data_IF_123884436867
#
_entry.id   IF_123884436867
#
_cell.length_a   1.000
_cell.length_b   1.000
_cell.length_c   1.000
_cell.angle_alpha   90.00
_cell.angle_beta   90.00
_cell.angle_gamma   90.00
#
_symmetry.space_group_name_H-M   'P 1'
#
loop_
_entity.id
_entity.type
_entity.pdbx_description
1 polymer ?
#
# COMPACT_ATOMS: atom_id res chain seq x y z
N UNK A 1 8.39 13.95 4.12
CA UNK A 1 9.08 15.01 5.44
C UNK A 1 10.35 15.23 5.19
N UNK A 2 11.02 14.91 4.24
CA UNK A 2 12.69 15.00 3.86
C UNK A 2 13.65 14.81 5.18
N UNK A 3 13.35 13.56 6.25
CA UNK A 3 14.28 12.83 6.77
C UNK A 3 14.88 11.95 5.99
N UNK A 4 16.05 11.61 6.68
CA UNK A 4 17.03 10.50 6.08
C UNK A 4 16.27 9.15 6.42
N UNK A 5 15.74 8.00 5.47
CA UNK A 5 15.16 6.99 6.04
C UNK A 5 16.25 6.16 5.66
N UNK A 6 16.72 5.68 6.79
CA UNK A 6 17.95 4.32 7.04
C UNK A 6 17.21 3.17 6.19
N UNK A 7 16.18 2.87 5.58
CA UNK A 7 16.09 1.91 5.16
C UNK A 7 16.23 1.95 3.46
N UNK A 8 15.59 3.56 2.93
CA UNK A 8 16.30 3.81 1.74
C UNK A 8 17.86 3.90 1.91
N UNK A 9 17.85 4.02 2.25
CA UNK A 9 19.62 4.13 2.10
C UNK A 9 20.43 2.98 2.03
N UNK A 10 19.83 2.04 2.53
CA UNK A 10 20.13 0.55 3.13
C UNK A 10 19.93 -0.18 1.08
N UNK A 11 18.69 -0.11 1.05
CA UNK A 11 17.90 -0.54 -0.20
C UNK A 11 18.64 0.11 -1.44
N UNK A 12 19.53 1.57 -1.47
CA UNK A 12 20.07 2.03 -2.63
C UNK A 12 21.91 1.55 -2.34
N UNK A 13 22.08 1.34 -1.36
CA UNK A 13 23.34 0.50 -1.47
C UNK A 13 23.09 -0.83 -2.05
N UNK A 14 22.19 -1.64 -1.58
CA UNK A 14 21.96 -2.95 -2.07
C UNK A 14 21.84 -3.33 -4.22
N UNK A 15 20.88 -2.20 -4.50
CA UNK A 15 21.44 -1.81 -5.88
C UNK A 15 22.54 -1.60 -6.52
N UNK A 16 23.51 -0.67 -5.40
CA UNK A 16 24.73 -0.45 -6.18
C UNK A 16 26.11 -1.47 -6.39
N UNK A 17 25.19 -2.44 -5.27
CA UNK A 17 26.18 -3.90 -5.48
C UNK A 17 26.58 -4.53 -6.59
N UNK A 18 24.97 -4.50 -7.00
CA UNK A 18 24.45 -5.04 -8.02
C UNK A 18 24.59 -6.61 -8.37
N UNK A 19 24.63 -7.46 -7.48
CA UNK A 19 24.37 -9.12 -7.71
C UNK A 19 23.20 -9.06 -7.77
N UNK A 20 22.69 -10.55 -7.85
CA UNK A 20 20.93 -10.91 -8.24
C UNK A 20 20.60 -11.26 -6.79
N UNK A 21 21.38 -11.61 -5.63
CA UNK A 21 20.58 -11.54 -4.59
C UNK A 21 20.38 -10.21 -3.49
N UNK A 22 21.47 -9.01 -3.89
CA UNK A 22 21.42 -8.06 -3.35
C UNK A 22 20.09 -6.90 -4.32
N UNK A 23 19.88 -7.25 -5.20
CA UNK A 23 18.93 -6.84 -5.84
C UNK A 23 17.39 -7.32 -5.86
N UNK A 24 17.47 -8.57 -5.93
CA UNK A 24 15.79 -9.24 -5.23
C UNK A 24 15.62 -8.37 -3.95
N UNK A 25 16.50 -8.89 -2.54
CA UNK A 25 16.82 -8.18 -1.57
C UNK A 25 15.87 -6.60 -1.55
N UNK A 26 16.62 -5.60 -2.14
CA UNK A 26 16.24 -4.58 -2.40
C UNK A 26 14.78 -4.58 -3.13
N UNK A 27 14.07 -5.24 -3.63
CA UNK A 27 13.28 -5.19 -4.21
C UNK A 27 11.95 -5.73 -3.34
N UNK A 28 12.37 -6.70 -2.08
CA UNK A 28 11.65 -7.02 -0.95
C UNK A 28 11.44 -5.66 0.19
N UNK A 29 12.66 -4.99 0.29
CA UNK A 29 12.48 -4.27 1.21
C UNK A 29 12.25 -2.46 0.54
N UNK A 30 11.87 -2.34 -0.49
CA UNK A 30 11.57 -1.38 -1.31
C UNK A 30 10.74 -0.65 -0.26
N UNK A 31 10.47 0.83 -0.30
CA UNK A 31 9.44 1.35 0.56
C UNK A 31 8.29 1.66 -0.85
N UNK A 32 6.76 0.79 -0.58
CA UNK A 32 6.05 0.72 -1.55
C UNK A 32 4.83 1.79 -0.85
N UNK A 33 4.77 2.74 -2.05
CA UNK A 33 3.62 4.48 -1.92
C UNK A 33 2.31 3.21 -1.89
N UNK A 34 1.44 4.04 -0.92
CA UNK A 34 0.03 3.44 -0.50
C UNK A 34 -0.83 4.98 -0.61
N UNK A 35 -1.91 5.20 -0.87
CA UNK A 35 -2.96 6.21 -0.62
C UNK A 35 -4.27 5.52 -0.21
N UNK A 36 -4.77 6.28 0.58
CA UNK A 36 -6.09 5.93 1.68
C UNK A 36 -6.92 6.99 1.18
N UNK A 37 -8.29 6.67 1.24
CA UNK A 37 -9.24 7.57 0.93
C UNK A 37 -10.40 6.90 2.31
N UNK A 38 -11.18 7.90 2.40
CA UNK A 38 -12.61 7.19 3.59
C UNK A 38 -13.71 6.91 2.41
N UNK A 39 -14.39 5.49 2.64
CA UNK A 39 -15.25 5.44 1.80
C UNK A 39 -16.37 5.27 2.06
N UNK A 40 -17.60 4.92 1.72
CA UNK A 40 -19.02 4.39 1.91
C UNK A 40 -18.98 2.91 1.03
N UNK A 41 -19.56 2.05 1.26
CA UNK A 41 -19.89 1.11 0.50
C UNK A 41 -21.34 1.01 0.35
N UNK A 42 -21.98 0.92 -0.77
CA UNK A 42 -23.19 1.02 -1.00
C UNK A 42 -23.43 -0.46 -0.78
N UNK A 43 -24.84 -0.42 0.21
CA UNK A 43 -25.51 -1.84 0.53
C UNK A 43 -24.91 -2.25 1.55
N UNK A 44 -23.81 -1.74 2.19
CA UNK A 44 -23.62 -1.94 3.60
C UNK A 44 -23.23 -0.94 4.19
N UNK A 45 -23.92 0.27 3.81
CA UNK A 45 -23.66 1.27 4.57
C UNK A 45 -24.04 1.30 6.35
N UNK A 46 -24.64 0.25 6.97
CA UNK A 46 -24.49 0.45 8.50
C UNK A 46 -23.20 0.07 8.91
N UNK A 47 -22.32 -0.37 7.87
CA UNK A 47 -20.87 -0.44 8.58
C UNK A 47 -20.27 1.03 8.74
N UNK A 48 -20.84 1.78 8.06
CA UNK A 48 -20.03 3.22 8.45
C UNK A 48 -19.19 3.23 7.37
N UNK A 49 -18.12 4.31 7.66
CA UNK A 49 -17.18 4.99 6.44
C UNK A 49 -15.89 3.53 7.17
N UNK A 50 -15.34 3.49 5.82
CA UNK A 50 -14.09 2.51 5.91
C UNK A 50 -13.01 3.42 5.30
N UNK A 51 -11.74 2.79 5.92
CA UNK A 51 -10.74 3.55 5.02
C UNK A 51 -10.33 2.21 3.61
N UNK A 52 -10.16 2.71 2.75
CA UNK A 52 -9.85 1.99 1.51
C UNK A 52 -8.20 2.39 0.95
N UNK A 53 -7.28 1.44 1.16
CA UNK A 53 -5.99 1.72 0.58
C UNK A 53 -5.78 1.14 -0.29
N UNK A 54 -4.92 1.44 -1.43
CA UNK A 54 -4.78 1.38 -2.69
C UNK A 54 -3.40 2.27 -3.03
N UNK A 55 -3.18 1.00 -3.99
CA UNK A 55 -1.61 2.08 -4.96
C UNK A 55 -1.85 2.62 -5.90
N UNK A 56 -0.72 3.43 -6.23
CA UNK A 56 -0.64 4.60 -7.33
C UNK A 56 -1.18 4.15 -8.71
N UNK A 57 -1.70 2.95 -9.36
CA UNK A 57 -2.39 2.68 -10.46
C UNK A 57 -4.15 3.18 -10.05
N UNK A 58 -4.63 2.94 -8.68
CA UNK A 58 -5.81 3.14 -8.93
C UNK A 58 -5.77 4.98 -8.15
N UNK A 59 -4.50 5.48 -7.87
CA UNK A 59 -4.77 6.90 -7.04
C UNK A 59 -4.39 7.85 -8.62
N UNK A 60 -3.86 7.28 -9.84
CA UNK A 60 -3.74 7.93 -10.73
C UNK A 60 -5.46 7.76 -11.40
N UNK A 61 -6.05 6.74 -11.80
CA UNK A 61 -7.17 7.10 -11.95
C UNK A 61 -7.99 7.85 -11.49
N UNK A 62 -7.93 7.75 -9.93
CA UNK A 62 -9.25 8.89 -9.42
C UNK A 62 -8.65 10.58 -9.66
N UNK A 63 -7.35 10.44 -9.93
CA UNK A 63 -6.41 11.84 -10.07
C UNK A 63 -7.09 12.24 -11.72
N UNK A 64 -7.55 11.92 -12.27
CA UNK A 64 -8.06 11.75 -14.02
C UNK A 64 -9.39 11.84 -13.45
N UNK A 65 -10.22 11.37 -12.68
CA UNK A 65 -11.38 11.59 -11.95
C UNK A 65 -11.82 12.92 -12.35
N UNK A 66 -11.21 13.29 -11.16
CA UNK A 66 -10.75 14.53 -9.93
C UNK A 66 -10.88 15.80 -10.83
N UNK A 67 -9.61 15.65 -11.94
CA UNK A 67 -9.36 16.48 -12.73
C UNK A 67 -10.44 17.04 -14.07
N UNK A 68 -11.10 15.99 -14.08
CA UNK A 68 -12.28 16.14 -15.52
C UNK A 68 -13.19 17.05 -14.68
N UNK A 69 -13.15 17.81 -15.59
CA UNK A 69 -14.58 18.86 -15.07
C UNK A 69 -15.97 18.64 -15.60
N UNK A 70 -15.84 17.63 -16.44
CA UNK A 70 -17.48 16.88 -16.43
C UNK A 70 -18.12 16.14 -15.31
N UNK A 71 -17.29 15.98 -14.41
CA UNK A 71 -17.62 15.45 -13.77
C UNK A 71 -18.17 15.78 -11.97
N UNK A 72 -17.00 17.36 -12.34
CA UNK A 72 -17.46 18.08 -11.20
C UNK A 72 -16.62 17.44 -9.58
N UNK A 73 -17.24 17.87 -9.07
CA UNK A 73 -16.83 17.31 -7.51
C UNK A 73 -16.95 16.07 -6.82
N UNK A 74 -16.25 15.11 -7.58
CA UNK A 74 -17.15 13.69 -7.44
C UNK A 74 -17.50 13.64 -5.98
N UNK A 75 -17.03 14.14 -4.81
CA UNK A 75 -16.63 13.95 -3.48
C UNK A 75 -18.30 14.75 -2.77
N UNK A 76 -18.21 15.96 -3.38
CA UNK A 76 -19.98 16.15 -2.75
C UNK A 76 -20.56 15.38 -2.26
N UNK A 77 -21.19 15.56 -0.98
CA UNK A 77 -22.24 14.65 -0.27
C UNK A 77 -23.44 14.63 -0.90
N UNK A 78 -24.09 15.71 -1.47
CA UNK A 78 -25.25 15.84 -1.99
C UNK A 78 -25.20 15.52 -3.75
N UNK A 79 -24.47 15.78 -4.32
CA UNK A 79 -24.15 15.80 -5.97
C UNK A 79 -23.49 15.06 -6.52
N UNK A 80 -22.31 14.14 -5.43
CA UNK A 80 -21.22 13.36 -5.71
C UNK A 80 -21.64 12.30 -6.81
N UNK A 81 -20.23 11.68 -6.90
CA UNK A 81 -20.43 10.79 -8.19
C UNK A 81 -20.39 8.99 -7.39
N UNK A 82 -20.90 7.92 -7.14
CA UNK A 82 -20.43 6.81 -7.16
C UNK A 82 -19.57 6.30 -7.89
N UNK A 83 -18.43 5.76 -7.65
CA UNK A 83 -17.50 4.71 -8.09
C UNK A 83 -17.86 3.34 -8.28
N UNK A 84 -17.73 2.51 -9.19
CA UNK A 84 -17.83 1.26 -9.57
C UNK A 84 -16.12 0.39 -9.23
N UNK A 85 -16.07 -0.19 -8.40
CA UNK A 85 -14.59 -0.96 -8.44
C UNK A 85 -14.71 -1.97 -9.31
N UNK A 86 -13.96 -2.35 -9.85
CA UNK A 86 -13.59 -3.67 -10.66
C UNK A 86 -12.43 -4.74 -10.34
N UNK A 87 -12.43 -5.44 -9.84
CA UNK A 87 -11.17 -6.23 -9.49
C UNK A 87 -11.22 -7.28 -10.45
N UNK A 88 -9.88 -7.77 -10.97
CA UNK A 88 -9.84 -8.89 -11.73
C UNK A 88 -8.81 -9.06 -12.75
N UNK A 89 -8.46 -9.89 -13.22
CA UNK A 89 -7.15 -10.48 -14.26
C UNK A 89 -7.82 -10.12 -15.81
N UNK A 90 -7.38 -8.88 -16.25
CA UNK A 90 -7.36 -8.72 -17.73
C UNK A 90 -7.09 -9.82 -18.80
N UNK A 91 -7.13 -10.02 -19.70
CA UNK A 91 -6.86 -10.78 -20.59
C UNK A 91 -5.71 -10.59 -21.29
N UNK A 92 -4.45 -11.15 -20.84
CA UNK A 92 -2.92 -10.96 -21.29
C UNK A 92 -1.95 -10.48 -20.23
N UNK A 93 -2.84 -10.06 -19.26
CA UNK A 93 -2.19 -9.74 -18.14
C UNK A 93 -1.48 -10.85 -17.02
N UNK A 94 -0.53 -10.75 -16.31
CA UNK A 94 0.09 -12.07 -15.17
C UNK A 94 -0.54 -11.52 -14.03
N UNK A 95 -0.91 -9.95 -13.82
CA UNK A 95 -1.66 -9.56 -12.02
C UNK A 95 -2.96 -8.95 -12.28
N UNK A 96 -3.82 -9.47 -11.26
CA UNK A 96 -5.03 -8.77 -11.02
C UNK A 96 -4.70 -6.96 -10.87
N UNK A 97 -6.37 -6.35 -11.80
CA UNK A 97 -5.94 -4.82 -11.69
C UNK A 97 -7.12 -4.40 -11.08
N UNK A 98 -7.27 -3.13 -10.43
CA UNK A 98 -8.44 -2.40 -9.84
C UNK A 98 -8.86 -1.73 -11.13
N UNK A 99 -9.97 -1.77 -11.59
CA UNK A 99 -10.14 -0.94 -12.84
C UNK A 99 -11.73 0.33 -11.82
N UNK A 100 -11.34 1.56 -12.02
CA UNK A 100 -12.55 2.74 -11.81
C UNK A 100 -13.26 2.97 -12.74
N UNK A 101 -14.75 2.86 -12.32
CA UNK A 101 -15.29 3.38 -12.92
C UNK A 101 -16.53 4.73 -12.77
N UNK A 102 -16.72 5.67 -13.28
CA UNK A 102 -17.53 6.47 -12.47
C UNK A 102 -19.03 5.80 -12.52
N UNK A 103 -20.25 6.10 -11.76
CA UNK A 103 -21.37 6.07 -12.25
C UNK A 103 -21.68 7.15 -13.17
N UNK A 104 -22.58 6.98 -14.05
CA UNK A 104 -23.35 8.07 -15.24
C UNK A 104 -24.25 8.72 -14.37
N UNK A 105 -24.97 8.54 -13.15
CA UNK A 105 -25.86 9.53 -12.02
C UNK A 105 -24.89 10.09 -11.25
N UNK A 106 -25.47 11.02 -10.97
CA UNK A 106 -24.86 11.49 -9.35
C UNK A 106 -25.70 10.80 -8.51
N UNK A 107 -24.97 11.00 -6.88
CA UNK A 107 -25.74 10.14 -6.13
C UNK A 107 -25.78 10.93 -4.47
N UNK A 108 -26.50 10.90 -3.98
CA UNK A 108 -26.33 11.43 -2.48
C UNK A 108 -25.77 10.39 -1.82
N UNK A 109 -24.79 10.66 -0.81
CA UNK A 109 -23.90 10.12 0.42
C UNK A 109 -25.22 9.26 1.18
N UNK A 110 -25.67 10.52 1.76
CA UNK A 110 -26.83 10.36 2.75
C UNK A 110 -28.22 9.81 2.58
N UNK A 111 -28.77 9.06 1.31
CA UNK A 111 -29.68 9.02 0.77
C UNK A 111 -30.36 7.81 2.16
N UNK A 112 -31.95 8.11 1.99
CA UNK A 112 -32.43 7.54 3.06
C UNK A 112 -32.11 6.69 4.52
N UNK A 113 -31.59 8.35 4.52
CA UNK A 113 -31.12 8.52 6.32
C UNK A 113 -31.44 9.82 6.55
N UNK A 114 -31.70 10.04 7.88
CA UNK A 114 -31.78 11.45 8.48
C UNK A 114 -30.66 12.51 8.21
N UNK A 115 -30.84 14.28 8.61
CA UNK A 115 -29.76 14.42 8.70
C UNK A 115 -28.78 14.39 9.82
N UNK A 116 -29.65 13.78 11.01
CA UNK A 116 -28.87 13.74 12.15
C UNK A 116 -27.75 12.47 12.10
N UNK A 117 -28.44 11.35 11.66
CA UNK A 117 -27.21 10.46 11.11
C UNK A 117 -26.12 10.65 10.28
N UNK A 118 -26.72 10.93 8.90
CA UNK A 118 -25.95 11.84 8.17
C UNK A 118 -24.52 12.77 8.97
N UNK A 119 -24.80 13.33 9.77
CA UNK A 119 -23.71 14.38 10.28
C UNK A 119 -23.11 13.59 11.34
N UNK A 120 -23.41 12.18 11.95
CA UNK A 120 -22.49 11.58 12.51
C UNK A 120 -21.72 10.77 11.82
N UNK A 121 -22.38 10.04 10.40
CA UNK A 121 -21.57 9.20 9.80
C UNK A 121 -20.34 9.99 9.01
N UNK A 122 -20.86 11.93 8.76
CA UNK A 122 -19.37 12.29 7.88
C UNK A 122 -18.54 12.58 9.55
N UNK A 123 -18.91 12.74 10.32
CA UNK A 123 -18.13 12.98 11.80
C UNK A 123 -16.86 11.62 12.49
N UNK A 124 -17.94 10.57 11.85
CA UNK A 124 -17.19 9.02 11.63
C UNK A 124 -15.77 9.22 10.71
N UNK A 125 -15.45 10.03 10.00
CA UNK A 125 -14.52 9.56 9.07
C UNK A 125 -13.04 10.41 9.79
N UNK A 126 -12.58 8.98 10.09
CA UNK A 126 -11.03 8.66 10.70
C UNK A 126 -10.33 9.93 10.45
N UNK A 127 -9.69 10.61 11.97
CA UNK A 127 -8.30 11.31 11.18
C UNK A 127 -7.09 10.41 10.96
N UNK A 128 -6.70 10.71 9.73
CA UNK A 128 -5.35 9.78 9.15
C UNK A 128 -4.26 9.86 10.39
N UNK A 129 -4.13 10.70 10.75
CA UNK A 129 -2.75 11.08 11.95
C UNK A 129 -3.20 10.03 13.26
N UNK A 130 -4.32 9.95 13.14
CA UNK A 130 -4.95 8.70 14.99
C UNK A 130 -4.63 7.24 14.11
N UNK A 131 -4.80 7.14 12.53
CA UNK A 131 -4.75 6.28 12.45
C UNK A 131 -3.47 5.23 11.72
N UNK A 132 -2.69 6.00 11.39
CA UNK A 132 -1.10 5.66 10.62
C UNK A 132 -0.45 6.17 12.13
N UNK A 133 0.18 5.22 12.60
CA UNK A 133 1.49 5.47 13.34
C UNK A 133 2.85 5.79 12.42
N UNK A 134 3.29 6.96 13.08
CA UNK A 134 4.78 7.27 12.35
C UNK A 134 5.68 6.66 12.99
N UNK A 135 6.39 6.08 12.58
CA UNK A 135 7.96 5.15 12.38
C UNK A 135 8.93 6.44 12.76
N UNK A 136 10.20 6.60 13.65
CA UNK A 136 10.82 7.45 13.51
C UNK A 136 12.09 6.81 12.74
N UNK A 137 13.11 7.86 12.63
CA UNK A 137 14.85 6.83 11.88
C UNK A 137 14.89 5.36 12.67
N UNK A 138 15.29 6.29 13.89
CA UNK A 138 15.66 4.98 15.07
C UNK A 138 14.84 3.97 15.05
N UNK A 139 13.28 3.91 15.17
CA UNK A 139 12.58 2.59 14.53
C UNK A 139 12.55 2.22 13.44
N UNK A 140 13.18 2.68 12.68
CA UNK A 140 13.17 2.20 11.23
C UNK A 140 14.21 1.03 11.36
N UNK A 141 15.28 2.12 11.55
CA UNK A 141 17.34 1.48 12.06
C UNK A 141 16.62 0.30 12.62
N UNK A 142 16.44 0.62 14.37
CA UNK A 142 15.94 -0.90 14.83
C UNK A 142 15.28 -1.70 13.89
N UNK A 143 14.45 -1.75 13.35
CA UNK A 143 13.36 -2.71 12.93
C UNK A 143 14.32 -3.31 11.46
N UNK A 144 15.36 -2.46 10.83
CA UNK A 144 15.84 -3.31 9.93
C UNK A 144 17.14 -4.11 10.50
N UNK A 145 17.72 -3.48 11.98
CA UNK A 145 18.81 -4.68 11.90
C UNK A 145 17.96 -5.90 12.69
N UNK A 146 16.60 -5.69 13.31
CA UNK A 146 16.58 -7.21 14.34
C UNK A 146 15.51 -7.93 12.63
N UNK A 147 15.58 -7.27 11.67
CA UNK A 147 15.11 -7.55 10.45
C UNK A 147 16.53 -8.61 9.69
N UNK A 148 17.45 -8.01 9.76
CA UNK A 148 19.08 -8.87 9.27
C UNK A 148 19.55 -10.06 10.33
N UNK A 149 18.87 -9.48 11.84
CA UNK A 149 19.60 -10.58 12.09
C UNK A 149 18.52 -11.50 12.70
N UNK A 150 17.61 -11.51 12.13
CA UNK A 150 16.63 -13.12 12.20
C UNK A 150 16.75 -13.64 10.84
N UNK A 151 17.47 -12.63 9.79
CA UNK A 151 18.04 -13.62 8.44
C UNK A 151 18.99 -14.51 8.77
N UNK A 152 19.64 -14.91 9.30
CA UNK A 152 20.60 -15.58 9.95
C UNK A 152 19.78 -17.52 10.75
N UNK A 153 18.59 -16.64 11.03
CA UNK A 153 17.85 -17.80 12.05
C UNK A 153 16.86 -18.51 10.84
N UNK A 154 16.61 -17.93 9.79
CA UNK A 154 15.56 -17.97 8.76
C UNK A 154 15.60 -19.29 7.95
N UNK A 155 16.93 -19.83 7.81
CA UNK A 155 16.97 -20.95 7.05
C UNK A 155 16.52 -21.69 7.74
N UNK A 156 16.17 -21.86 9.28
CA UNK A 156 15.57 -23.11 9.56
C UNK A 156 13.93 -22.85 9.93
N UNK A 157 13.65 -21.99 9.52
CA UNK A 157 11.70 -21.69 9.68
C UNK A 157 11.20 -21.64 8.41
N UNK A 158 11.82 -21.47 6.91
CA UNK A 158 11.57 -21.23 5.91
C UNK A 158 10.39 -22.57 5.13
N UNK A 159 9.89 -23.89 6.25
CA UNK A 159 9.37 -24.90 5.72
C UNK A 159 7.95 -24.54 6.04
N UNK A 160 7.65 -23.73 7.34
CA UNK A 160 5.98 -23.71 7.80
C UNK A 160 5.36 -22.42 7.52
N UNK A 161 5.25 -21.83 6.41
CA UNK A 161 4.38 -20.29 6.16
C UNK A 161 3.96 -20.79 4.67
N UNK A 162 2.26 -21.19 4.52
CA UNK A 162 1.69 -21.10 3.12
C UNK A 162 1.87 -19.93 2.22
N UNK A 163 1.98 -20.63 1.52
CA UNK A 163 2.73 -19.41 0.55
C UNK A 163 0.98 -19.48 -0.56
N UNK A 164 0.95 -17.91 -0.58
CA UNK A 164 -0.29 -17.90 -1.44
C UNK A 164 -0.15 -17.69 -3.18
N UNK A 165 0.32 -18.86 -3.54
CA UNK A 165 0.67 -18.61 -5.01
C UNK A 165 1.92 -18.44 -5.96
N UNK A 166 2.51 -19.07 -6.15
CA UNK A 166 2.87 -19.60 -7.46
C UNK A 166 4.56 -21.02 -7.38
N UNK A 167 4.24 -21.86 -7.88
CA UNK A 167 5.78 -22.96 -8.16
C UNK A 167 6.52 -22.31 -9.05
N UNK A 168 7.91 -22.28 -8.61
CA UNK A 168 8.95 -22.64 -8.97
C UNK A 168 10.19 -22.77 -7.81
N UNK A 169 11.05 -23.85 -7.98
CA UNK A 169 11.76 -24.53 -7.67
C UNK A 169 13.24 -24.05 -8.21
N UNK A 170 14.21 -23.28 -7.30
CA UNK A 170 15.19 -23.45 -7.68
C UNK A 170 15.84 -23.09 -6.33
N UNK A 171 16.72 -23.71 -6.06
CA UNK A 171 17.62 -23.98 -4.91
C UNK A 171 18.89 -23.32 -5.30
N UNK A 172 18.89 -22.26 -4.71
CA UNK A 172 20.40 -20.88 -4.78
C UNK A 172 20.84 -20.87 -3.30
N UNK A 173 21.71 -20.76 -2.86
CA UNK A 173 22.56 -21.05 -1.99
C UNK A 173 23.26 -19.63 -2.13
N UNK A 174 21.97 -18.55 -0.87
CA UNK A 174 22.74 -17.70 -1.13
C UNK A 174 24.01 -16.88 0.00
N UNK A 175 24.90 -16.62 -0.69
CA UNK A 175 26.30 -15.67 -0.36
C UNK A 175 25.78 -14.73 0.66
N UNK A 176 25.78 -15.31 1.91
CA UNK A 176 25.45 -14.55 3.02
C UNK A 176 27.05 -13.44 3.48
N UNK A 177 28.13 -13.49 2.70
CA UNK A 177 29.00 -12.88 3.01
C UNK A 177 28.74 -11.03 2.26
N UNK A 178 27.71 -11.04 1.12
CA UNK A 178 27.35 -9.83 0.51
C UNK A 178 26.53 -8.79 1.03
N UNK A 179 25.85 -9.26 2.06
CA UNK A 179 24.54 -8.69 2.54
C UNK A 179 25.55 -8.29 3.90
N UNK A 180 26.63 -9.16 4.90
CA UNK A 180 27.13 -8.55 6.05
C UNK A 180 28.21 -7.60 5.81
N UNK A 181 28.81 -7.47 4.02
CA UNK A 181 29.41 -6.19 4.09
C UNK A 181 28.81 -5.39 3.67
N UNK A 182 27.76 -5.10 3.25
CA UNK A 182 26.80 -4.11 3.15
C UNK A 182 26.46 -3.37 4.04
N UNK A 183 26.26 -3.91 5.55
CA UNK A 183 25.62 -3.77 6.74
C UNK A 183 26.90 -2.78 7.52
N UNK A 184 27.86 -3.73 7.63
CA UNK A 184 29.27 -2.64 7.81
C UNK A 184 29.50 -1.63 7.41
N UNK A 185 29.76 -0.95 6.60
CA UNK A 185 29.73 0.21 5.22
C UNK A 185 28.55 1.16 5.75
N UNK A 186 27.36 0.49 6.59
CA UNK A 186 26.49 1.23 6.91
C UNK A 186 26.65 2.40 7.82
N UNK A 187 27.06 1.08 9.14
CA UNK A 187 27.85 1.35 10.72
C UNK A 187 28.83 2.41 10.47
N UNK A 188 29.71 2.16 9.86
CA UNK A 188 31.54 2.69 10.08
C UNK A 188 31.13 4.14 9.85
#
# INVERSE_FOLDING_TARGET
FGEDDPLDAFVRQLFNEGTEDSIKMAKNLMARQRFFSPILVRGEEEKGVRLWGYGKQVYTQLLELVLNPEYGDITDPESGTDLVLNYGKPAGMTFPQTKIMPSRRTSEICKDITSEECATLLDSVPDFASVFDRKTPEDVQRMLDEYLSDDESAEELSSETTRYGSDTTTTSQTNASSVESAFQDLIG
#
